data_IF_937789035686
#
_entry.id   IF_937789035686
#
_cell.length_a   1.000
_cell.length_b   1.000
_cell.length_c   1.000
_cell.angle_alpha   90.00
_cell.angle_beta   90.00
_cell.angle_gamma   90.00
#
_symmetry.space_group_name_H-M   'P 1'
#
loop_
_entity.id
_entity.type
_entity.pdbx_description
1 polymer ?
#
# COMPACT_ATOMS: atom_id res chain seq x y z
N UNK A 1 -21.13 -27.78 -39.93
CA UNK A 1 -20.66 -29.07 -40.90
C UNK A 1 -20.14 -29.22 -38.91
N UNK A 2 -20.44 -30.82 -38.76
CA UNK A 2 -19.72 -31.48 -36.94
C UNK A 2 -18.64 -31.75 -37.51
N UNK A 3 -17.49 -31.31 -36.02
CA UNK A 3 -16.33 -31.29 -36.69
C UNK A 3 -16.09 -32.60 -36.68
N UNK A 4 -16.60 -33.86 -36.17
CA UNK A 4 -16.71 -35.30 -36.89
C UNK A 4 -16.47 -35.92 -37.79
N UNK A 5 -17.04 -34.84 -38.76
CA UNK A 5 -17.48 -34.68 -40.27
C UNK A 5 -16.49 -34.36 -40.89
N UNK A 6 -15.44 -33.92 -40.00
CA UNK A 6 -13.96 -33.31 -41.10
C UNK A 6 -12.87 -34.66 -40.00
N UNK A 7 -13.20 -35.13 -39.04
CA UNK A 7 -11.90 -35.92 -38.61
C UNK A 7 -12.45 -37.60 -38.47
N UNK A 8 -12.60 -38.73 -39.38
CA UNK A 8 -13.28 -39.71 -39.06
C UNK A 8 -12.34 -40.83 -38.79
N UNK A 9 -11.50 -40.48 -38.62
CA UNK A 9 -10.40 -41.38 -37.68
C UNK A 9 -10.27 -40.63 -35.90
N UNK A 10 -11.29 -39.48 -35.92
CA UNK A 10 -11.32 -39.63 -34.25
C UNK A 10 -10.12 -38.95 -33.83
N UNK A 11 -8.95 -38.43 -34.43
CA UNK A 11 -7.70 -38.48 -34.27
C UNK A 11 -8.15 -37.00 -33.04
N UNK A 12 -9.11 -35.97 -33.57
CA UNK A 12 -9.10 -34.79 -33.02
C UNK A 12 -9.99 -35.06 -31.60
N UNK A 13 -10.87 -35.83 -31.64
CA UNK A 13 -11.92 -35.98 -30.28
C UNK A 13 -11.33 -36.37 -29.21
N UNK A 14 -9.79 -36.71 -29.06
CA UNK A 14 -9.03 -36.68 -27.90
C UNK A 14 -8.76 -35.53 -27.13
N UNK A 15 -8.10 -34.08 -28.76
CA UNK A 15 -8.07 -33.32 -28.24
C UNK A 15 -8.96 -32.29 -28.42
N UNK A 16 -9.84 -32.44 -28.79
CA UNK A 16 -11.42 -31.21 -28.48
C UNK A 16 -12.39 -31.25 -27.37
N UNK A 17 -11.98 -32.59 -27.14
CA UNK A 17 -12.99 -33.05 -26.18
C UNK A 17 -14.19 -33.72 -27.08
N UNK A 18 -15.52 -34.49 -26.11
CA UNK A 18 -16.80 -34.79 -26.27
C UNK A 18 -17.63 -33.82 -26.67
N UNK A 19 -17.84 -33.47 -28.23
CA UNK A 19 -19.09 -32.48 -28.14
C UNK A 19 -18.94 -31.40 -29.50
N UNK A 20 -19.79 -30.87 -29.90
CA UNK A 20 -19.97 -29.68 -30.63
C UNK A 20 -19.15 -28.45 -30.21
N UNK A 21 -18.35 -28.02 -30.86
CA UNK A 21 -18.24 -26.49 -30.62
C UNK A 21 -19.52 -25.60 -30.50
N UNK A 22 -20.03 -25.27 -29.44
CA UNK A 22 -20.77 -24.35 -29.43
C UNK A 22 -20.98 -23.06 -29.37
N UNK A 23 -20.69 -22.55 -30.50
CA UNK A 23 -20.31 -21.18 -30.80
C UNK A 23 -21.36 -20.16 -30.39
N UNK A 24 -22.18 -20.24 -30.18
CA UNK A 24 -23.52 -20.18 -29.10
C UNK A 24 -22.97 -19.92 -27.76
N UNK A 25 -22.70 -21.10 -26.93
CA UNK A 25 -22.09 -21.02 -25.86
C UNK A 25 -21.10 -20.35 -25.58
N UNK A 26 -20.48 -20.26 -26.78
CA UNK A 26 -18.58 -19.70 -26.61
C UNK A 26 -19.06 -18.28 -26.63
N UNK A 27 -19.96 -17.50 -27.63
CA UNK A 27 -20.28 -16.23 -26.96
C UNK A 27 -20.86 -15.38 -26.50
N UNK A 28 -21.45 -16.39 -25.39
CA UNK A 28 -22.81 -16.11 -24.47
C UNK A 28 -22.16 -16.61 -23.40
N UNK A 29 -20.18 -17.03 -23.46
CA UNK A 29 -20.16 -17.36 -21.48
C UNK A 29 -19.92 -15.60 -21.54
N UNK A 30 -20.29 -15.57 -19.97
CA UNK A 30 -20.33 -14.43 -19.04
C UNK A 30 -18.92 -14.06 -19.33
N UNK A 31 -18.53 -12.67 -19.81
CA UNK A 31 -17.07 -12.49 -19.58
C UNK A 31 -16.69 -12.40 -18.16
N UNK A 32 -15.19 -12.55 -17.35
CA UNK A 32 -14.99 -12.50 -16.20
C UNK A 32 -14.38 -11.00 -16.17
N UNK A 33 -14.28 -10.41 -14.85
CA UNK A 33 -13.85 -9.26 -14.84
C UNK A 33 -11.94 -9.76 -14.80
N UNK A 34 -11.10 -8.54 -15.64
CA UNK A 34 -10.34 -8.36 -15.78
C UNK A 34 -9.41 -7.29 -15.13
N UNK A 35 -9.08 -7.31 -13.86
CA UNK A 35 -8.75 -6.12 -13.12
C UNK A 35 -7.05 -6.35 -12.63
N UNK A 36 -6.96 -4.99 -13.15
CA UNK A 36 -5.40 -4.48 -13.20
C UNK A 36 -5.46 -3.29 -12.07
N UNK A 37 -3.98 -3.78 -11.51
CA UNK A 37 -3.43 -2.91 -10.54
C UNK A 37 -3.08 -1.39 -11.30
N UNK A 38 -3.63 -0.50 -10.80
CA UNK A 38 -3.05 1.01 -11.92
C UNK A 38 -2.20 2.16 -10.75
N UNK A 39 -2.76 2.21 -9.39
CA UNK A 39 -2.29 3.21 -8.69
C UNK A 39 -2.38 2.70 -7.25
N UNK A 40 -2.00 3.61 -6.29
CA UNK A 40 -2.28 3.38 -4.48
C UNK A 40 -2.25 5.16 -3.97
N UNK A 41 -3.11 4.94 -3.31
CA UNK A 41 -3.03 6.20 -2.51
C UNK A 41 -2.92 6.00 -0.82
N UNK A 42 -1.91 6.49 -0.90
CA UNK A 42 -1.34 5.60 0.72
C UNK A 42 -1.34 7.60 2.09
N UNK A 43 -1.98 7.50 2.90
CA UNK A 43 -2.40 8.38 4.01
C UNK A 43 -1.17 7.99 5.03
N UNK A 44 0.00 8.40 5.76
CA UNK A 44 0.66 8.06 6.89
C UNK A 44 0.29 8.58 7.43
N UNK A 45 0.16 7.31 8.92
CA UNK A 45 -0.49 8.07 9.92
C UNK A 45 0.67 7.99 11.06
N UNK A 46 0.60 9.54 11.75
CA UNK A 46 2.08 10.26 11.95
C UNK A 46 3.04 10.67 11.84
N UNK A 47 2.85 10.46 10.21
CA UNK A 47 4.03 10.98 9.55
C UNK A 47 4.20 12.14 9.43
N UNK A 48 6.10 12.85 9.09
CA UNK A 48 6.30 14.20 9.20
C UNK A 48 7.38 14.27 7.54
N UNK A 49 7.45 13.29 7.35
CA UNK A 49 8.22 13.45 5.37
C UNK A 49 7.77 13.17 4.57
N UNK A 50 6.43 12.52 4.34
CA UNK A 50 5.81 12.00 3.29
C UNK A 50 6.33 10.37 2.37
N UNK A 51 7.19 10.21 3.27
CA UNK A 51 7.95 8.30 3.45
C UNK A 51 7.41 7.47 4.40
N UNK A 52 7.06 6.29 3.94
CA UNK A 52 7.16 5.11 5.18
C UNK A 52 8.21 4.96 5.67
N UNK A 53 8.59 5.05 7.14
CA UNK A 53 9.42 4.63 7.94
C UNK A 53 9.15 3.94 8.91
N UNK A 54 9.54 3.09 9.20
CA UNK A 54 9.99 1.73 10.56
C UNK A 54 9.09 2.44 11.77
N UNK A 55 7.87 2.28 11.95
CA UNK A 55 7.21 2.80 13.80
C UNK A 55 6.24 3.36 12.98
N UNK A 56 5.70 3.69 11.93
CA UNK A 56 4.29 4.11 10.62
C UNK A 56 3.84 3.06 10.86
N UNK A 57 2.05 3.77 11.02
CA UNK A 57 1.14 2.56 10.18
C UNK A 57 0.53 3.39 9.16
N UNK A 58 0.21 3.13 7.93
CA UNK A 58 -0.06 3.21 6.96
C UNK A 58 -1.73 2.79 6.60
N UNK A 59 -2.75 3.59 6.04
CA UNK A 59 -4.06 3.33 5.42
C UNK A 59 -3.49 3.65 4.10
N UNK A 60 -3.60 2.34 3.82
CA UNK A 60 -3.47 1.60 1.92
C UNK A 60 -4.87 1.72 1.48
N UNK A 61 -4.92 2.69 0.27
CA UNK A 61 -6.60 2.53 -0.62
C UNK A 61 -5.75 2.23 -2.21
N UNK A 62 -6.36 0.87 -2.58
CA UNK A 62 -6.08 0.46 -4.25
C UNK A 62 -6.58 0.67 -5.30
N UNK A 63 -6.52 1.21 -6.08
CA UNK A 63 -7.16 1.68 -7.84
C UNK A 63 -6.84 0.55 -8.43
N UNK A 64 -7.96 -0.02 -8.50
CA UNK A 64 -8.31 -1.26 -9.47
C UNK A 64 -8.66 -0.93 -10.89
N UNK A 65 -8.01 -1.28 -12.50
CA UNK A 65 -9.35 -1.04 -13.18
C UNK A 65 -9.64 -1.96 -13.50
N UNK A 66 -10.77 -2.27 -14.20
CA UNK A 66 -11.70 -3.15 -15.33
C UNK A 66 -11.02 -2.90 -16.89
N UNK A 67 -10.34 -4.18 -17.23
CA UNK A 67 -10.24 -4.15 -18.67
C UNK A 67 -11.41 -3.85 -19.54
N UNK A 68 -11.75 -3.16 -20.57
CA UNK A 68 -12.93 -3.11 -21.31
C UNK A 68 -13.43 -3.65 -22.47
N UNK A 69 -12.35 -4.74 -22.33
CA UNK A 69 -12.70 -6.03 -23.19
C UNK A 69 -13.22 -7.43 -22.47
N UNK A 70 -12.97 -7.00 -20.85
CA UNK A 70 -13.65 -8.39 -19.96
C UNK A 70 -15.16 -8.05 -19.85
N UNK A 71 -15.78 -8.40 -18.49
CA UNK A 71 -17.11 -8.80 -18.04
C UNK A 71 -16.79 -7.58 -17.08
N UNK A 72 -18.20 -7.66 -16.30
CA UNK A 72 -18.27 -6.77 -15.23
C UNK A 72 -17.81 -7.34 -14.18
N UNK A 73 -16.67 -7.24 -12.51
CA UNK A 73 -16.69 -7.51 -11.72
C UNK A 73 -17.85 -6.82 -10.58
N UNK A 74 -18.43 -8.06 -10.18
CA UNK A 74 -19.57 -7.81 -9.22
C UNK A 74 -19.32 -7.85 -7.59
N UNK A 75 -19.40 -7.17 -6.71
CA UNK A 75 -19.02 -7.66 -5.23
C UNK A 75 -17.66 -7.40 -5.03
N UNK A 76 -16.78 -7.21 -5.42
CA UNK A 76 -15.72 -7.14 -5.33
C UNK A 76 -14.69 -6.69 -4.03
N UNK A 77 -14.44 -7.71 -3.70
CA UNK A 77 -13.27 -7.86 -2.46
C UNK A 77 -11.91 -7.87 -2.63
N UNK A 78 -11.33 -7.62 -1.68
CA UNK A 78 -10.08 -7.84 -1.66
C UNK A 78 -9.35 -8.62 -0.36
N UNK A 79 -8.27 -9.32 -0.18
CA UNK A 79 -7.73 -9.89 0.91
C UNK A 79 -6.02 -9.78 0.84
N UNK A 80 -5.54 -8.30 1.39
CA UNK A 80 -3.91 -7.99 1.75
C UNK A 80 -3.44 -9.04 2.50
N UNK A 81 -2.44 -9.34 1.38
CA UNK A 81 -1.66 -10.38 2.83
C UNK A 81 -0.13 -10.34 2.26
N UNK A 82 1.10 -10.71 3.14
CA UNK A 82 2.31 -10.37 3.07
C UNK A 82 2.82 -11.31 2.57
N UNK A 83 3.67 -11.01 1.06
CA UNK A 83 4.08 -12.45 0.15
C UNK A 83 5.00 -13.68 0.81
N UNK A 84 5.80 -13.00 1.56
CA UNK A 84 6.63 -14.04 2.82
C UNK A 84 6.53 -13.44 4.39
N UNK A 85 7.31 -14.27 5.35
CA UNK A 85 6.83 -14.11 6.30
C UNK A 85 8.23 -12.89 7.28
N UNK A 86 7.23 -11.45 6.72
CA UNK A 86 8.14 -10.43 7.36
C UNK A 86 7.90 -9.70 8.66
N UNK A 87 9.25 -9.54 9.12
CA UNK A 87 9.10 -9.76 10.74
C UNK A 87 8.74 -8.03 11.06
N UNK A 88 8.09 -7.58 11.84
CA UNK A 88 7.86 -6.57 12.03
C UNK A 88 6.92 -5.70 11.15
N UNK A 89 6.27 -6.16 10.25
CA UNK A 89 5.30 -5.91 9.80
C UNK A 89 3.78 -6.62 9.85
N UNK A 90 2.82 -5.11 9.71
CA UNK A 90 1.59 -6.47 10.42
C UNK A 90 0.22 -5.72 9.73
N UNK A 91 -1.01 -6.16 9.17
CA UNK A 91 -1.42 -5.95 8.43
C UNK A 91 -3.04 -6.05 9.66
N UNK A 92 -3.10 -4.56 10.12
CA UNK A 92 -4.41 -4.78 10.98
C UNK A 92 -5.58 -4.82 10.56
N UNK A 93 -6.06 -3.94 9.11
CA UNK A 93 -7.17 -4.34 8.55
C UNK A 93 -6.77 -5.03 6.90
N UNK A 94 -7.26 -6.01 7.11
CA UNK A 94 -6.37 -7.24 5.76
C UNK A 94 -7.58 -7.36 4.63
N UNK A 95 -8.76 -6.93 5.39
CA UNK A 95 -10.01 -7.12 4.12
C UNK A 95 -10.34 -5.37 3.54
N UNK A 96 -11.26 -5.62 2.54
CA UNK A 96 -11.51 -4.41 1.75
C UNK A 96 -12.54 -4.67 0.49
N UNK A 97 -13.74 -3.62 0.23
CA UNK A 97 -14.62 -4.04 -0.12
C UNK A 97 -14.11 -2.42 -1.65
N UNK A 98 -14.33 -3.51 -3.04
CA UNK A 98 -14.11 -2.17 -4.43
C UNK A 98 -15.56 -2.00 -4.70
N UNK A 99 -16.41 -2.62 -4.35
CA UNK A 99 -17.87 -2.56 -4.72
C UNK A 99 -17.99 -3.30 -6.27
N UNK A 100 -18.83 -2.60 -7.03
CA UNK A 100 -18.70 -3.11 -8.36
C UNK A 100 -17.95 -2.43 -9.67
N UNK A 101 -17.07 -2.87 -10.34
CA UNK A 101 -16.58 -2.33 -11.79
C UNK A 101 -17.12 -3.10 -13.18
N UNK A 102 -17.87 -1.80 -13.75
CA UNK A 102 -18.11 -2.25 -15.09
C UNK A 102 -16.44 -1.89 -16.21
N UNK A 103 -17.24 -2.67 -16.94
CA UNK A 103 -15.73 -2.50 -18.01
C UNK A 103 -15.32 -1.09 -18.17
N UNK A 104 -14.18 -0.58 -18.14
CA UNK A 104 -13.59 0.26 -18.66
C UNK A 104 -13.89 1.48 -17.31
N UNK A 105 -14.49 0.66 -15.97
CA UNK A 105 -14.04 1.73 -14.42
C UNK A 105 -12.96 1.41 -13.72
N UNK A 106 -12.25 2.24 -13.39
CA UNK A 106 -11.92 2.52 -12.17
C UNK A 106 -12.21 2.19 -10.88
N UNK A 107 -12.39 1.53 -9.80
CA UNK A 107 -12.41 1.17 -8.57
C UNK A 107 -11.69 1.11 -7.43
N UNK A 108 -11.90 1.99 -6.56
CA UNK A 108 -11.12 2.17 -5.53
C UNK A 108 -11.71 1.49 -4.15
N UNK A 109 -10.71 1.19 -2.89
CA UNK A 109 -11.43 0.63 -1.26
C UNK A 109 -11.89 1.75 -0.61
N UNK A 110 -12.11 2.84 -0.86
CA UNK A 110 -12.36 4.23 -0.06
C UNK A 110 -13.07 4.25 1.00
N UNK A 111 -13.70 3.46 1.42
CA UNK A 111 -14.39 3.20 2.89
C UNK A 111 -14.22 2.23 3.37
N UNK A 112 -12.79 0.97 3.33
CA UNK A 112 -12.73 0.15 3.69
C UNK A 112 -10.47 0.01 3.44
N UNK A 113 -10.00 1.09 3.81
CA UNK A 113 -8.84 0.89 3.55
C UNK A 113 -8.32 0.12 4.21
N UNK A 114 -6.84 -0.40 3.39
CA UNK A 114 -6.27 -1.61 4.41
C UNK A 114 -5.03 -0.60 5.24
N UNK A 115 -5.01 -1.26 6.38
CA UNK A 115 -4.17 -0.59 7.64
C UNK A 115 -3.13 -1.72 8.14
N UNK A 116 -1.92 -1.27 7.53
CA UNK A 116 -0.29 -1.68 7.55
C UNK A 116 0.09 -1.01 8.48
N UNK A 117 1.11 -1.94 9.65
CA UNK A 117 1.65 -1.56 10.47
C UNK A 117 3.09 -1.79 10.76
N UNK A 118 3.93 -0.50 10.32
CA UNK A 118 5.50 -0.90 10.66
C UNK A 118 5.80 -0.95 11.69
N UNK A 119 6.81 -1.89 12.26
CA UNK A 119 6.86 -1.71 13.84
C UNK A 119 8.36 -1.06 13.68
N UNK A 120 8.46 -0.56 14.94
CA UNK A 120 9.92 0.28 15.29
C UNK A 120 11.13 -0.45 14.58
N UNK A 121 10.97 -1.71 14.20
CA UNK A 121 12.27 -2.93 13.98
C UNK A 121 12.11 -3.04 12.56
N UNK A 122 11.27 -3.01 11.45
CA UNK A 122 10.80 -3.40 10.51
C UNK A 122 12.06 -2.84 9.71
N UNK A 123 12.46 -3.75 8.79
CA UNK A 123 13.68 -3.47 8.33
C UNK A 123 13.27 -2.34 6.91
N UNK A 124 14.39 -1.58 6.67
CA UNK A 124 14.05 -0.46 5.50
C UNK A 124 14.28 -1.92 4.00
N UNK A 125 13.84 -0.83 3.12
CA UNK A 125 14.08 -1.89 1.68
C UNK A 125 12.51 -2.14 1.28
N UNK A 126 12.37 -2.94 0.15
CA UNK A 126 11.03 -3.08 -0.31
C UNK A 126 10.44 -4.12 0.58
N UNK A 127 8.73 -3.93 0.82
CA UNK A 127 8.06 -5.28 1.24
C UNK A 127 6.96 -5.15 0.16
N UNK A 128 6.80 -6.69 -0.02
CA UNK A 128 6.10 -7.06 -1.14
C UNK A 128 4.42 -7.66 -0.04
N UNK A 129 3.79 -7.18 -0.71
CA UNK A 129 2.00 -7.50 -0.33
C UNK A 129 1.49 -8.11 -1.47
N UNK A 130 0.51 -9.27 -1.07
CA UNK A 130 -0.37 -9.83 -2.13
C UNK A 130 -1.82 -9.54 -2.48
N UNK A 131 -2.23 -8.80 -2.75
CA UNK A 131 -3.47 -8.95 -3.22
C UNK A 131 -4.50 -9.89 -3.69
N UNK A 132 -4.99 -10.33 -2.83
CA UNK A 132 -6.05 -11.71 -3.34
C UNK A 132 -7.56 -10.87 -3.41
N UNK A 133 -8.01 -10.61 -5.07
CA UNK A 133 -9.00 -10.46 -5.11
C UNK A 133 -10.59 -10.90 -6.11
N UNK A 134 -11.22 -11.32 -5.17
CA UNK A 134 -12.51 -11.85 -5.32
C UNK A 134 -13.37 -11.07 -5.90
N UNK A 135 -14.25 -11.86 -7.23
CA UNK A 135 -15.95 -11.17 -7.57
C UNK A 135 -16.71 -11.70 -7.48
N UNK A 136 -17.63 -11.08 -7.13
CA UNK A 136 -18.70 -12.44 -6.19
C UNK A 136 -20.12 -12.31 -6.81
N UNK A 137 -20.90 -12.95 -7.61
CA UNK A 137 -22.25 -12.62 -8.03
C UNK A 137 -23.45 -13.49 -7.45
N UNK A 138 -24.15 -13.26 -6.81
CA UNK A 138 -25.58 -13.89 -6.36
C UNK A 138 -24.91 -15.42 -5.41
N UNK A 139 -23.95 -14.40 -4.61
CA UNK A 139 -23.26 -15.78 -3.78
C UNK A 139 -22.26 -16.53 -4.13
N UNK A 140 -21.54 -16.28 -5.71
CA UNK A 140 -20.93 -17.12 -5.62
C UNK A 140 -19.91 -16.38 -6.31
N UNK A 141 -18.48 -17.13 -5.59
CA UNK A 141 -17.02 -16.70 -6.64
C UNK A 141 -16.92 -17.18 -8.17
N UNK A 142 -17.13 -15.82 -8.94
CA UNK A 142 -16.70 -15.86 -10.30
C UNK A 142 -15.38 -15.62 -10.77
N UNK A 143 -14.62 -14.48 -10.32
CA UNK A 143 -13.59 -14.92 -10.59
C UNK A 143 -12.32 -14.86 -9.15
N UNK A 144 -10.79 -15.10 -9.56
CA UNK A 144 -10.02 -14.58 -8.23
C UNK A 144 -8.67 -14.37 -9.22
N UNK A 145 -8.13 -13.20 -8.69
CA UNK A 145 -6.64 -12.73 -9.22
C UNK A 145 -5.76 -12.20 -7.95
N UNK A 146 -4.89 -12.91 -8.06
CA UNK A 146 -3.94 -11.99 -7.02
C UNK A 146 -2.85 -10.91 -7.83
N UNK A 147 -2.83 -9.98 -6.88
CA UNK A 147 -1.52 -9.07 -7.78
C UNK A 147 -0.81 -8.68 -6.78
N UNK A 148 0.53 -8.01 -6.80
CA UNK A 148 1.95 -8.22 -6.01
C UNK A 148 1.47 -6.56 -6.13
N UNK A 149 1.94 -6.07 -4.74
CA UNK A 149 1.83 -4.54 -4.44
C UNK A 149 3.17 -4.24 -3.59
N UNK A 150 3.62 -3.79 -4.24
CA UNK A 150 5.10 -3.26 -3.65
C UNK A 150 5.58 -2.03 -3.07
N UNK A 151 5.64 -2.03 -1.55
CA UNK A 151 6.20 -0.27 -1.01
C UNK A 151 7.23 -0.72 -0.32
N UNK A 152 7.67 0.52 -0.25
CA UNK A 152 9.32 0.63 0.26
C UNK A 152 9.31 1.51 1.34
N UNK A 153 9.89 1.18 2.50
CA UNK A 153 10.34 1.54 3.66
C UNK A 153 11.72 2.56 3.24
N UNK A 154 11.79 3.66 3.96
CA UNK A 154 12.78 4.46 4.30
C UNK A 154 13.74 4.42 5.25
N UNK A 155 14.53 5.06 5.60
CA UNK A 155 14.80 5.70 7.02
C UNK A 155 14.29 6.48 7.21
N UNK A 156 13.82 6.52 8.58
CA UNK A 156 13.57 8.17 8.88
C UNK A 156 14.99 9.24 8.92
N UNK A 157 14.36 10.07 7.88
CA UNK A 157 15.76 11.28 7.91
C UNK A 157 15.35 12.32 8.70
N UNK A 158 16.24 11.76 10.02
CA UNK A 158 16.16 12.78 11.03
C UNK A 158 16.67 14.64 10.26
N UNK A 159 15.61 15.52 10.43
CA UNK A 159 16.23 16.87 9.78
C UNK A 159 16.74 17.35 11.26
N UNK A 160 18.00 17.63 11.20
CA UNK A 160 18.47 18.21 12.53
C UNK A 160 17.44 19.63 12.92
N UNK A 161 17.25 19.80 14.25
CA UNK A 161 16.61 20.82 14.54
C UNK A 161 15.42 20.78 14.22
N UNK A 162 14.38 20.19 13.59
CA UNK A 162 13.09 19.54 13.63
C UNK A 162 12.79 19.09 14.88
N UNK A 163 12.17 19.39 15.86
CA UNK A 163 12.20 18.64 17.17
C UNK A 163 9.86 18.52 16.80
N UNK A 164 9.73 19.62 16.78
CA UNK A 164 7.96 19.25 16.13
C UNK A 164 7.75 18.44 14.76
N UNK A 165 8.59 17.88 14.06
CA UNK A 165 8.69 17.36 13.08
C UNK A 165 7.64 17.97 11.77
N UNK A 166 7.53 19.28 11.42
CA UNK A 166 6.53 20.33 10.35
C UNK A 166 7.88 20.37 8.99
N UNK A 167 8.71 19.63 9.21
CA UNK A 167 9.51 19.93 7.80
C UNK A 167 10.15 21.13 7.88
N UNK A 168 10.52 21.90 8.80
CA UNK A 168 11.07 23.30 8.96
C UNK A 168 11.90 23.67 10.25
N UNK A 169 12.67 23.68 10.62
CA UNK A 169 13.89 24.21 11.09
C UNK A 169 13.26 26.22 11.78
N UNK A 170 12.67 25.82 12.56
CA UNK A 170 12.27 27.47 13.14
C UNK A 170 12.07 27.50 15.12
N UNK A 171 11.23 28.44 15.13
CA UNK A 171 11.21 29.09 16.49
C UNK A 171 10.54 28.13 17.21
N UNK A 172 9.33 27.52 16.49
CA UNK A 172 8.80 26.24 17.74
C UNK A 172 9.58 25.09 18.08
N UNK A 173 10.69 24.75 17.36
CA UNK A 173 11.33 23.65 18.05
C UNK A 173 12.05 24.23 18.73
N UNK A 174 13.13 25.53 18.92
CA UNK A 174 13.12 26.03 20.00
C UNK A 174 12.80 25.90 21.56
N UNK A 175 11.54 26.17 21.15
CA UNK A 175 10.58 26.17 21.95
C UNK A 175 10.77 24.62 22.70
N UNK A 176 10.39 23.70 22.05
CA UNK A 176 10.68 22.28 22.10
C UNK A 176 11.79 21.76 22.71
N UNK A 177 12.69 21.93 21.99
CA UNK A 177 13.91 22.30 22.69
C UNK A 177 14.08 22.82 24.39
N UNK A 178 13.65 24.15 24.12
CA UNK A 178 13.80 24.44 25.76
C UNK A 178 13.19 23.54 26.75
N UNK A 179 11.79 23.21 26.52
CA UNK A 179 10.24 22.48 27.22
C UNK A 179 11.61 21.02 27.36
N UNK A 180 12.42 20.33 26.20
CA UNK A 180 12.91 19.60 27.01
C UNK A 180 14.21 19.23 27.85
N UNK A 181 15.14 20.75 27.87
CA UNK A 181 16.15 20.77 28.64
C UNK A 181 15.32 21.42 29.89
N UNK A 182 14.18 21.53 30.11
CA UNK A 182 13.60 21.90 31.00
C UNK A 182 12.57 20.84 32.57
N UNK A 183 12.54 19.97 31.33
CA UNK A 183 12.58 18.59 31.61
C UNK A 183 11.64 17.87 31.61
N UNK A 184 11.06 18.33 30.46
CA UNK A 184 10.02 17.45 29.37
C UNK A 184 10.91 15.58 28.83
N UNK A 185 10.37 14.77 28.83
CA UNK A 185 10.98 13.23 28.39
C UNK A 185 11.27 13.82 26.63
N UNK A 186 12.16 13.45 26.06
CA UNK A 186 11.99 13.87 24.49
C UNK A 186 11.60 12.21 23.68
N UNK A 187 11.32 12.17 22.65
CA UNK A 187 11.00 11.12 22.21
C UNK A 187 12.35 10.53 21.32
N UNK A 188 12.58 9.49 20.84
CA UNK A 188 13.94 9.19 19.74
C UNK A 188 14.02 10.21 19.10
N UNK A 189 13.29 10.56 18.20
CA UNK A 189 13.34 11.21 16.85
C UNK A 189 13.71 12.66 17.72
N UNK A 190 13.00 13.25 18.72
CA UNK A 190 13.97 14.76 19.81
C UNK A 190 15.04 14.45 19.89
N UNK A 191 15.40 13.50 20.50
CA UNK A 191 16.54 12.87 21.15
C UNK A 191 18.02 13.40 20.01
N UNK A 192 17.32 12.91 18.76
CA UNK A 192 18.46 12.95 17.90
C UNK A 192 18.71 14.31 16.95
N UNK A 193 17.17 14.84 16.89
CA UNK A 193 16.98 15.95 16.36
C UNK A 193 17.68 17.00 17.06
N UNK A 194 17.63 16.82 18.66
CA UNK A 194 17.65 18.31 18.92
C UNK A 194 19.62 17.89 19.77
N UNK A 195 19.91 16.77 19.83
CA UNK A 195 21.65 17.10 19.58
C UNK A 195 22.39 17.16 18.62
N UNK A 196 21.78 18.79 18.28
CA UNK A 196 22.68 19.39 17.32
C UNK A 196 24.69 19.34 17.16
N UNK A 197 25.12 19.28 18.79
CA UNK A 197 26.30 19.36 18.50
C UNK A 197 26.92 17.96 18.17
N UNK A 198 25.97 17.05 18.68
CA UNK A 198 26.84 15.37 18.54
C UNK A 198 27.39 15.40 19.85
N UNK A 199 26.99 15.47 21.02
CA UNK A 199 27.48 15.35 22.50
C UNK A 199 27.21 14.48 23.09
N UNK A 200 25.99 13.87 22.82
CA UNK A 200 25.14 12.95 23.49
C UNK A 200 24.26 13.66 24.68
N UNK A 201 24.58 15.17 25.03
CA UNK A 201 23.51 15.88 25.97
C UNK A 201 22.75 16.74 24.93
N UNK A 202 21.29 16.84 25.36
CA UNK A 202 20.47 18.26 24.84
C UNK A 202 20.41 19.11 26.01
N UNK A 203 21.14 20.11 25.27
CA UNK A 203 21.56 21.15 26.13
C UNK A 203 21.56 22.71 26.13
N UNK A 204 21.88 23.72 26.29
CA UNK A 204 21.72 25.35 25.89
C UNK A 204 22.18 25.80 24.84
N UNK A 205 23.60 24.58 24.53
CA UNK A 205 24.51 25.26 23.46
C UNK A 205 23.75 24.35 22.39
N UNK A 206 22.82 23.53 22.34
CA UNK A 206 22.20 22.90 20.98
C UNK A 206 21.20 24.40 20.68
N UNK A 207 20.28 25.18 21.54
CA UNK A 207 19.72 26.14 21.19
C UNK A 207 20.58 27.22 20.17
N UNK A 208 21.71 27.26 20.46
CA UNK A 208 22.46 27.78 19.88
C UNK A 208 22.67 27.59 18.85
N UNK A 209 22.75 26.38 18.41
CA UNK A 209 22.90 25.45 17.27
C UNK A 209 21.91 26.16 16.23
N UNK A 210 20.66 25.67 17.08
CA UNK A 210 19.31 25.79 16.14
C UNK A 210 19.01 27.36 15.67
N UNK A 211 19.75 28.47 16.69
CA UNK A 211 19.34 29.60 16.75
C UNK A 211 20.54 30.29 15.68
N UNK A 212 21.89 29.56 15.34
CA UNK A 212 22.47 29.74 13.98
C UNK A 212 21.84 28.97 12.75
N UNK A 213 21.30 28.25 12.77
CA UNK A 213 20.67 27.40 11.78
C UNK A 213 20.12 28.29 11.17
N UNK A 214 18.85 29.00 11.68
CA UNK A 214 17.52 30.10 11.63
C UNK A 214 18.11 31.15 10.73
N UNK A 215 19.32 31.58 11.34
CA UNK A 215 19.94 32.74 10.74
C UNK A 215 20.63 32.64 9.51
N UNK A 216 21.18 31.85 9.38
CA UNK A 216 21.96 31.29 8.44
C UNK A 216 21.40 30.82 6.92
N UNK A 217 19.63 30.71 7.30
CA UNK A 217 18.81 30.47 5.90
C UNK A 217 18.48 31.77 5.81
N UNK A 218 18.39 32.77 6.30
CA UNK A 218 17.99 34.03 5.97
C UNK A 218 18.68 34.77 4.85
#
# INVERSE_FOLDING_TARGET
PIIYDVNPEGYLQEKLGRGRVDALAAISTELFPKLEFIDVDISILNDSNGEINPGESIELKIILFNDPEWGTGYNIEGVLVLSDDIQNVNIVSPTAEFGNAFPGDAVMNETEPFIIDFGQNASIGSVEFLLKITSNENGHIKNQQVLPIVLTLTEDSVLMGDLNQDGIVNILDIVQLVNIILGNTPTPYQWIAGDLNGDGLINVLDIVNIVNMIFDDL
#
